data_IF_242911646718
#
_entry.id   IF_242911646718
#
_cell.length_a   1.000
_cell.length_b   1.000
_cell.length_c   1.000
_cell.angle_alpha   90.00
_cell.angle_beta   90.00
_cell.angle_gamma   90.00
#
_symmetry.space_group_name_H-M   'P 1'
#
loop_
_entity.id
_entity.type
_entity.pdbx_description
1 polymer ?
#
# COMPACT_ATOMS: atom_id res chain seq x y z
N UNK A 1 -28.38 -10.54 -3.04
CA UNK A 1 -27.05 -11.09 -4.18
C UNK A 1 -25.59 -11.25 -3.75
N UNK A 2 -24.71 -12.59 -3.74
CA UNK A 2 -23.41 -12.38 -3.47
C UNK A 2 -22.96 -11.59 -4.47
N UNK A 3 -21.83 -10.91 -4.29
CA UNK A 3 -21.09 -9.63 -5.26
C UNK A 3 -20.21 -10.74 -5.98
N UNK A 4 -20.22 -10.22 -7.20
CA UNK A 4 -19.84 -11.04 -8.07
C UNK A 4 -17.99 -10.43 -7.95
N UNK A 5 -17.33 -11.81 -7.69
CA UNK A 5 -15.65 -11.63 -7.69
C UNK A 5 -15.14 -10.92 -8.72
N UNK A 6 -13.67 -9.74 -8.49
CA UNK A 6 -13.35 -9.34 -9.10
C UNK A 6 -12.20 -10.18 -10.01
N UNK A 7 -11.70 -9.79 -10.97
CA UNK A 7 -10.71 -10.46 -12.02
C UNK A 7 -9.41 -10.82 -11.59
N UNK A 8 -9.26 -10.14 -10.42
CA UNK A 8 -7.95 -10.38 -9.98
C UNK A 8 -7.75 -9.81 -8.33
N UNK A 9 -7.01 -10.28 -7.71
CA UNK A 9 -6.80 -9.88 -6.31
C UNK A 9 -6.59 -8.84 -6.42
N UNK A 10 -6.61 -7.89 -4.65
CA UNK A 10 -6.73 -6.65 -4.28
C UNK A 10 -5.00 -6.53 -3.55
N UNK A 11 -4.55 -5.34 -3.46
CA UNK A 11 -3.44 -4.90 -2.34
C UNK A 11 -4.47 -3.74 -2.05
N UNK A 12 -4.77 -3.72 -0.53
CA UNK A 12 -4.93 -2.10 -0.33
C UNK A 12 -3.79 -1.61 0.52
N UNK A 13 -3.32 -0.54 -0.27
CA UNK A 13 -2.08 0.24 0.66
C UNK A 13 -2.27 1.57 1.02
N UNK A 14 -1.68 2.15 2.15
CA UNK A 14 -1.80 3.29 2.68
C UNK A 14 -0.26 3.25 3.10
N UNK A 15 0.19 4.83 2.82
CA UNK A 15 1.91 5.31 3.52
C UNK A 15 1.39 6.68 3.93
N UNK A 16 1.95 6.91 5.93
CA UNK A 16 2.67 7.78 5.78
C UNK A 16 3.78 8.32 5.25
N UNK A 17 4.20 9.53 5.31
CA UNK A 17 5.25 10.29 4.37
C UNK A 17 5.80 11.27 5.28
N UNK A 18 6.81 11.57 5.11
CA UNK A 18 7.77 13.06 5.37
C UNK A 18 7.39 14.32 5.04
N UNK A 19 6.33 14.52 4.27
CA UNK A 19 6.08 15.31 3.77
C UNK A 19 4.89 14.87 2.24
N UNK A 20 4.62 15.94 1.56
CA UNK A 20 4.41 15.60 0.30
C UNK A 20 4.62 16.07 -1.44
N UNK A 21 6.42 16.03 -0.99
CA UNK A 21 7.03 16.80 -1.98
C UNK A 21 7.87 15.30 -2.87
N UNK A 22 8.24 15.38 -4.04
CA UNK A 22 9.06 14.57 -4.69
C UNK A 22 10.45 14.14 -4.09
N UNK A 23 11.35 14.70 -2.95
CA UNK A 23 12.01 14.31 -2.17
C UNK A 23 12.00 13.86 -1.07
N UNK A 24 10.25 13.84 -0.05
CA UNK A 24 10.01 12.85 0.94
C UNK A 24 9.72 11.59 0.76
N UNK A 25 9.91 11.00 1.98
CA UNK A 25 10.20 9.55 1.70
C UNK A 25 9.04 8.63 2.87
N UNK A 26 8.88 7.44 2.52
CA UNK A 26 8.21 6.97 3.35
C UNK A 26 8.62 6.75 4.99
N UNK A 27 7.54 6.65 5.82
CA UNK A 27 7.54 6.38 7.10
C UNK A 27 6.90 5.29 7.73
N UNK A 28 5.66 4.93 7.41
CA UNK A 28 5.38 3.46 7.70
C UNK A 28 4.37 3.55 6.17
N UNK A 29 3.94 2.18 6.24
CA UNK A 29 3.66 1.77 5.12
C UNK A 29 2.66 0.63 5.45
N UNK A 30 1.43 0.09 5.12
CA UNK A 30 0.77 -1.17 5.28
C UNK A 30 0.07 -1.15 4.26
N UNK A 31 -0.32 -2.58 3.78
CA UNK A 31 -0.86 -3.49 3.02
C UNK A 31 -1.65 -4.50 3.52
N UNK A 32 -3.16 -4.13 3.23
CA UNK A 32 -4.50 -5.51 3.03
C UNK A 32 -4.32 -6.23 2.15
N UNK A 33 -4.16 -7.32 1.83
CA UNK A 33 -4.32 -8.38 0.46
C UNK A 33 -5.56 -8.79 0.61
N UNK A 34 -5.92 -8.84 -0.43
CA UNK A 34 -7.79 -9.32 -0.32
C UNK A 34 -8.23 -10.35 -1.45
N UNK A 35 -8.79 -11.51 -1.68
CA UNK A 35 -8.80 -12.08 -2.38
C UNK A 35 -10.06 -11.62 -3.63
N UNK A 36 -10.16 -12.23 -4.56
CA UNK A 36 -10.89 -12.04 -5.45
C UNK A 36 -12.50 -11.76 -4.92
N UNK A 37 -13.13 -12.33 -3.99
CA UNK A 37 -14.13 -11.42 -2.93
C UNK A 37 -14.47 -11.46 -2.23
N UNK A 38 -12.86 -9.98 -2.34
CA UNK A 38 -12.30 -9.05 -1.19
C UNK A 38 -12.71 -9.35 0.25
N UNK A 39 -12.49 -11.23 0.30
CA UNK A 39 -11.96 -11.40 1.84
C UNK A 39 -10.49 -11.17 2.19
N UNK A 40 -10.08 -11.17 3.30
CA UNK A 40 -9.12 -10.73 3.10
C UNK A 40 -7.80 -12.17 3.84
N UNK A 41 -6.90 -11.74 3.04
CA UNK A 41 -5.99 -13.12 3.06
C UNK A 41 -4.64 -12.66 3.97
N UNK A 42 -4.53 -11.30 4.27
CA UNK A 42 -3.06 -11.14 4.93
C UNK A 42 -3.22 -9.45 4.94
N UNK A 43 -2.36 -9.50 6.22
CA UNK A 43 -2.17 -8.03 6.28
C UNK A 43 -0.57 -7.70 6.76
N UNK A 44 -0.17 -6.87 6.39
CA UNK A 44 1.30 -6.55 7.15
C UNK A 44 1.74 -4.60 7.05
N UNK A 45 2.16 -4.18 7.99
CA UNK A 45 2.66 -3.08 8.18
C UNK A 45 3.99 -2.93 8.78
N UNK A 46 4.53 -2.01 8.48
CA UNK A 46 5.95 -2.27 9.12
C UNK A 46 6.41 -0.04 9.20
N UNK A 47 7.23 0.00 10.08
CA UNK A 47 7.71 1.58 9.99
C UNK A 47 8.48 1.57 8.94
N UNK A 48 9.05 2.60 8.51
CA UNK A 48 10.65 2.77 7.28
C UNK A 48 11.38 3.58 8.38
N UNK A 49 12.49 3.78 8.05
CA UNK A 49 13.87 4.59 8.66
C UNK A 49 13.83 5.66 7.25
N UNK A 50 13.13 6.78 7.49
CA UNK A 50 13.48 7.70 6.16
C UNK A 50 14.92 8.06 5.98
N UNK A 51 15.74 7.73 6.43
CA UNK A 51 17.05 8.64 6.33
C UNK A 51 17.30 10.22 6.62
N UNK A 52 15.93 10.73 6.90
CA UNK A 52 15.74 12.31 6.88
C UNK A 52 14.85 12.38 8.32
N UNK A 53 14.73 13.75 8.59
CA UNK A 53 13.74 14.19 9.18
C UNK A 53 12.80 13.75 8.95
N UNK A 54 11.89 13.65 10.05
CA UNK A 54 10.17 12.81 10.22
C UNK A 54 8.93 13.78 9.66
N UNK A 55 9.35 15.04 9.30
CA UNK A 55 8.69 16.02 9.19
C UNK A 55 7.42 16.12 9.83
N UNK A 56 6.00 16.55 9.62
CA UNK A 56 4.81 17.34 10.40
C UNK A 56 4.40 15.75 11.52
N UNK A 57 4.67 15.35 12.76
CA UNK A 57 4.59 14.31 13.42
C UNK A 57 2.93 14.91 14.10
N UNK A 58 2.65 16.25 14.12
CA UNK A 58 1.26 16.47 14.44
C UNK A 58 0.41 15.65 13.70
N UNK A 59 0.50 15.19 12.07
CA UNK A 59 -0.22 14.36 11.57
C UNK A 59 -0.26 12.84 11.39
N UNK A 60 0.80 12.40 11.91
CA UNK A 60 1.08 11.22 11.34
C UNK A 60 1.90 10.70 12.55
N UNK A 61 1.75 11.40 13.76
CA UNK A 61 2.13 10.98 15.46
C UNK A 61 3.27 10.06 15.58
N UNK A 62 4.39 9.91 14.37
CA UNK A 62 5.62 9.11 14.61
C UNK A 62 6.56 10.36 14.83
N UNK A 63 7.83 9.91 15.58
CA UNK A 63 8.56 10.43 16.03
C UNK A 63 10.50 10.04 15.59
N UNK A 64 11.77 10.82 15.71
CA UNK A 64 12.97 10.11 14.65
C UNK A 64 12.90 8.85 15.99
N UNK A 65 12.52 8.86 16.78
CA UNK A 65 12.88 7.65 18.24
C UNK A 65 12.04 6.43 17.36
N UNK A 66 10.91 6.78 16.75
CA UNK A 66 9.98 5.59 16.80
C UNK A 66 10.80 4.78 15.42
N UNK A 67 11.11 5.87 14.09
CA UNK A 67 11.51 4.82 12.75
C UNK A 67 13.28 4.98 13.24
N UNK A 68 13.76 5.31 14.14
CA UNK A 68 15.45 5.16 14.09
C UNK A 68 15.88 3.66 13.90
N UNK A 69 15.09 2.73 14.52
CA UNK A 69 15.40 1.09 14.47
C UNK A 69 15.03 0.61 13.42
N UNK A 70 13.77 1.19 12.42
CA UNK A 70 12.97 1.13 11.85
C UNK A 70 14.15 0.37 10.20
N UNK A 71 13.78 -0.78 9.39
CA UNK A 71 14.09 -0.97 8.24
C UNK A 71 14.57 0.12 7.23
N UNK A 72 15.19 0.69 6.87
CA UNK A 72 15.19 1.60 5.57
C UNK A 72 14.21 0.43 4.15
N UNK A 73 13.80 1.55 3.04
CA UNK A 73 13.02 0.84 2.74
C UNK A 73 13.62 -0.11 1.15
N UNK A 74 15.09 0.14 0.96
CA UNK A 74 15.64 -1.25 0.24
C UNK A 74 15.62 -2.38 1.03
N UNK A 75 15.25 -2.36 2.85
CA UNK A 75 14.79 -3.67 3.37
C UNK A 75 13.50 -4.28 3.30
N UNK A 76 12.70 -3.87 3.10
CA UNK A 76 11.14 -4.03 2.83
C UNK A 76 10.58 -4.15 1.46
N UNK A 77 11.62 -3.58 0.33
CA UNK A 77 11.23 -3.69 -0.99
C UNK A 77 10.55 -5.33 -1.60
N UNK A 78 11.88 -6.11 -1.28
CA UNK A 78 11.62 -7.43 -1.91
C UNK A 78 10.06 -7.91 -1.19
N UNK A 79 10.11 -7.52 -0.06
CA UNK A 79 9.08 -8.20 0.85
C UNK A 79 7.81 -7.59 0.34
N UNK A 80 7.40 -5.99 -0.23
CA UNK A 80 6.76 -5.81 -0.47
C UNK A 80 6.13 -5.75 -1.95
N UNK A 81 6.92 -5.96 -2.63
CA UNK A 81 6.71 -6.41 -3.69
C UNK A 81 6.28 -8.01 -4.06
N UNK A 82 6.52 -8.76 -2.80
CA UNK A 82 5.61 -9.60 -2.80
C UNK A 82 4.05 -9.53 -2.74
N UNK A 83 4.21 -8.47 -1.82
CA UNK A 83 2.89 -8.61 -0.92
C UNK A 83 1.88 -7.97 -2.81
N UNK A 84 2.63 -7.46 -3.60
CA UNK A 84 1.61 -6.15 -4.11
C UNK A 84 1.72 -7.30 -5.42
N UNK A 85 2.36 -8.01 -5.63
CA UNK A 85 2.71 -8.75 -7.18
C UNK A 85 1.29 -9.53 -7.63
N UNK A 86 0.69 -9.76 -8.17
CA UNK A 86 -0.39 -10.06 -8.94
C UNK A 86 -1.44 -9.70 -8.70
N UNK A 87 -1.82 -8.36 -7.74
CA UNK A 87 -2.82 -7.59 -7.14
C UNK A 87 -3.22 -6.49 -7.76
N UNK A 88 -4.40 -5.90 -7.90
CA UNK A 88 -4.13 -4.59 -8.45
C UNK A 88 -4.17 -3.71 -6.60
N UNK A 89 -3.37 -3.02 -6.92
CA UNK A 89 -3.16 -1.86 -5.95
C UNK A 89 -4.45 -1.01 -5.76
N UNK A 90 -4.69 -0.61 -4.24
CA UNK A 90 -5.92 -0.26 -4.10
C UNK A 90 -5.72 1.04 -3.17
N UNK A 91 -5.95 2.58 -2.88
CA UNK A 91 -5.69 2.96 -2.32
C UNK A 91 -6.45 4.36 -2.35
N UNK A 92 -6.78 5.32 -1.08
CA UNK A 92 -8.00 6.39 -1.14
C UNK A 92 -7.58 6.98 -2.18
N UNK A 93 -5.70 8.22 -2.16
CA UNK A 93 -5.87 8.81 -2.99
C UNK A 93 -4.57 8.24 -3.88
N UNK A 94 -4.62 7.37 -4.72
CA UNK A 94 -3.66 6.11 -5.06
C UNK A 94 -2.82 6.57 -5.72
N UNK A 95 -3.04 7.98 -6.72
CA UNK A 95 -1.65 8.98 -7.13
C UNK A 95 -0.60 8.77 -6.15
N UNK A 96 -1.46 9.61 -4.82
CA UNK A 96 -0.11 9.85 -3.78
C UNK A 96 0.43 8.83 -2.90
N UNK A 97 0.50 7.67 -3.07
CA UNK A 97 0.51 6.42 -2.45
C UNK A 97 2.02 5.86 -3.61
N UNK A 98 0.95 5.80 -4.82
CA UNK A 98 1.80 5.33 -6.00
C UNK A 98 3.14 5.75 -6.20
N UNK A 99 3.26 7.55 -6.09
CA UNK A 99 4.40 8.09 -6.30
C UNK A 99 5.50 8.19 -5.52
N UNK A 100 4.82 7.72 -4.22
CA UNK A 100 6.12 7.47 -3.13
C UNK A 100 6.51 6.28 -3.26
N UNK A 101 5.72 4.90 -3.46
CA UNK A 101 6.50 4.01 -4.18
C UNK A 101 7.42 4.10 -4.79
N UNK A 102 6.89 4.36 -6.40
CA UNK A 102 7.60 4.80 -7.84
C UNK A 102 8.93 5.39 -7.22
N UNK A 103 8.81 6.73 -6.31
CA UNK A 103 9.99 7.12 -5.81
C UNK A 103 10.95 6.39 -4.88
N UNK A 104 10.50 5.41 -3.97
CA UNK A 104 11.30 4.43 -3.43
C UNK A 104 11.39 3.48 -4.47
N UNK A 105 11.26 3.05 -5.09
CA UNK A 105 11.52 1.60 -6.15
C UNK A 105 12.77 2.52 -7.06
N UNK A 106 12.47 3.52 -7.50
CA UNK A 106 13.75 4.35 -8.29
C UNK A 106 14.89 4.47 -7.12
N UNK A 107 14.89 4.64 -6.27
CA UNK A 107 15.94 4.24 -5.69
C UNK A 107 16.88 3.24 -5.42
N UNK A 108 15.81 2.32 -5.32
CA UNK A 108 16.41 0.90 -6.05
C UNK A 108 16.53 0.11 -7.48
N UNK A 109 17.07 1.37 -7.92
CA UNK A 109 16.96 1.40 -9.47
C UNK A 109 16.32 0.64 -10.24
N UNK A 110 14.87 0.72 -9.67
CA UNK A 110 13.33 -0.21 -10.08
C UNK A 110 12.24 1.01 -10.26
N UNK A 111 12.06 0.86 -11.95
CA UNK A 111 11.46 1.97 -12.62
C UNK A 111 9.91 1.33 -12.95
N UNK A 112 8.88 1.54 -11.34
CA UNK A 112 7.69 0.89 -11.64
C UNK A 112 7.17 1.70 -12.94
N UNK A 113 5.88 0.66 -13.66
CA UNK A 113 5.20 1.32 -14.88
C UNK A 113 4.59 2.96 -14.42
N UNK A 114 3.57 3.22 -15.24
CA UNK A 114 2.57 4.28 -14.69
C UNK A 114 1.42 3.83 -13.60
N UNK A 115 1.09 4.46 -12.91
CA UNK A 115 0.50 4.26 -11.56
C UNK A 115 -1.02 3.99 -12.00
N UNK A 116 -1.57 4.63 -12.96
CA UNK A 116 -2.49 4.17 -13.41
C UNK A 116 -2.95 2.43 -13.91
N UNK A 117 -1.72 2.17 -14.55
CA UNK A 117 -2.13 0.75 -15.07
C UNK A 117 -2.20 -0.52 -14.06
N UNK A 118 -1.57 0.01 -13.01
CA UNK A 118 -1.28 -1.15 -12.04
C UNK A 118 -2.56 -0.86 -10.51
N UNK A 119 -3.53 -0.04 -10.64
CA UNK A 119 -3.81 0.41 -9.38
C UNK A 119 -5.02 0.83 -9.85
N UNK A 120 -5.86 1.02 -8.54
CA UNK A 120 -7.51 1.96 -8.62
C UNK A 120 -7.89 2.61 -7.35
N UNK A 121 -8.24 3.99 -7.01
CA UNK A 121 -8.59 5.24 -6.61
C UNK A 121 -9.77 4.93 -5.51
N UNK A 122 -10.03 4.86 -4.64
CA UNK A 122 -11.25 4.73 -3.90
C UNK A 122 -11.83 6.23 -3.39
N UNK A 123 -11.19 7.31 -3.57
CA UNK A 123 -11.14 9.11 -3.86
C UNK A 123 -12.27 8.98 -5.42
N UNK A 124 -11.92 8.73 -6.55
CA UNK A 124 -12.36 8.81 -7.46
C UNK A 124 -13.57 8.11 -7.98
N UNK A 125 -14.09 7.13 -7.06
CA UNK A 125 -14.33 6.23 -7.13
C UNK A 125 -16.11 6.46 -6.39
N UNK A 126 -15.48 7.12 -5.17
CA UNK A 126 -16.47 7.94 -4.50
C UNK A 126 -16.90 9.31 -5.30
N UNK A 127 -15.86 10.00 -5.59
CA UNK A 127 -16.77 11.31 -6.61
C UNK A 127 -17.51 10.80 -7.66
N UNK A 128 -17.14 9.28 -7.88
CA UNK A 128 -19.02 8.76 -8.60
C UNK A 128 -19.89 8.40 -8.47
N UNK A 129 -19.78 7.82 -7.00
CA UNK A 129 -20.66 7.45 -6.74
C UNK A 129 -22.03 8.26 -5.81
N UNK A 130 -20.90 9.14 -5.13
CA UNK A 130 -21.40 10.27 -4.15
C UNK A 130 -20.99 11.79 -4.76
N UNK A 131 -21.54 12.65 -5.76
CA UNK A 131 -20.91 13.74 -6.58
C UNK A 131 -21.11 15.07 -5.69
N UNK A 132 -22.52 14.91 -4.48
CA UNK A 132 -22.85 15.97 -3.86
C UNK A 132 -22.09 16.26 -2.79
N UNK A 133 -21.59 15.00 -1.86
CA UNK A 133 -20.21 15.32 -0.55
C UNK A 133 -19.48 16.42 -0.91
N UNK A 134 -19.54 16.91 0.18
CA UNK A 134 -18.87 18.24 0.33
C UNK A 134 -17.20 17.95 0.65
N UNK A 135 -16.66 16.93 1.17
CA UNK A 135 -15.35 16.31 0.92
C UNK A 135 -15.27 14.82 0.62
N UNK A 136 -13.93 14.56 -0.30
CA UNK A 136 -13.56 13.74 -0.34
C UNK A 136 -12.48 13.24 0.66
N UNK A 137 -12.11 13.26 1.81
CA UNK A 137 -11.15 13.10 2.56
C UNK A 137 -11.54 11.65 2.80
N UNK A 138 -10.30 10.46 3.10
CA UNK A 138 -11.28 9.69 3.64
C UNK A 138 -12.16 9.57 4.92
N UNK A 139 -11.86 9.88 5.96
CA UNK A 139 -12.74 10.04 6.96
C UNK A 139 -14.50 10.47 6.27
N UNK A 140 -14.31 11.64 5.47
CA UNK A 140 -15.47 11.76 4.77
C UNK A 140 -16.74 11.00 4.53
N UNK A 141 -15.73 10.22 3.00
CA UNK A 141 -15.96 8.81 2.60
C UNK A 141 -16.62 7.93 3.49
N UNK A 142 -15.72 7.58 4.41
CA UNK A 142 -16.00 6.11 5.20
C UNK A 142 -17.15 6.77 6.37
N UNK A 143 -17.23 7.90 7.18
CA UNK A 143 -18.35 8.09 7.09
C UNK A 143 -19.44 8.28 6.99
N UNK A 144 -19.81 8.68 5.75
CA UNK A 144 -20.86 9.20 4.82
C UNK A 144 -21.55 7.59 4.63
N UNK A 145 -20.47 6.67 4.85
CA UNK A 145 -21.03 5.20 4.39
C UNK A 145 -21.17 3.94 5.76
N UNK A 146 -21.44 5.10 6.24
CA UNK A 146 -21.29 4.13 8.19
C UNK A 146 -20.18 3.77 8.66
N UNK A 147 -18.94 4.01 8.13
CA UNK A 147 -17.80 3.37 8.47
C UNK A 147 -16.92 4.47 9.32
N UNK A 148 -16.73 3.47 10.83
CA UNK A 148 -15.69 4.69 11.83
C UNK A 148 -14.33 4.12 11.60
N UNK A 149 -13.50 5.46 11.95
CA UNK A 149 -11.79 4.76 11.50
C UNK A 149 -11.49 5.62 13.67
N UNK A 150 -11.33 4.81 14.34
CA UNK A 150 -10.99 5.62 15.16
C UNK A 150 -9.36 5.67 15.47
N UNK A 151 -8.69 5.41 14.42
CA UNK A 151 -7.06 5.49 14.78
C UNK A 151 -6.71 6.05 13.16
N UNK A 152 -7.55 6.92 12.90
CA UNK A 152 -6.64 8.02 11.62
C UNK A 152 -5.31 8.34 11.51
N UNK A 153 -4.83 8.49 10.34
CA UNK A 153 -3.10 8.90 10.61
C UNK A 153 -2.23 7.56 10.92
N UNK A 154 -2.77 6.66 11.19
CA UNK A 154 -1.79 5.43 11.18
C UNK A 154 -2.21 4.63 9.52
N UNK A 155 -1.22 3.85 8.67
CA UNK A 155 -1.11 4.10 7.79
C UNK A 155 -2.12 1.98 7.50
N UNK A 156 -1.84 1.95 8.98
CA UNK A 156 -2.90 0.34 8.97
C UNK A 156 -4.21 0.21 9.17
N UNK A 157 -4.75 1.49 9.51
CA UNK A 157 -6.22 1.97 10.13
C UNK A 157 -6.65 2.44 8.61
N UNK A 158 -5.99 3.60 7.98
CA UNK A 158 -6.29 4.01 7.25
C UNK A 158 -6.54 2.92 5.92
N UNK A 159 -5.68 2.19 5.50
CA UNK A 159 -5.61 1.17 5.14
C UNK A 159 -7.05 0.09 5.17
N UNK A 160 -7.03 -0.57 6.14
CA UNK A 160 -8.72 -1.12 7.51
C UNK A 160 -9.29 -0.11 6.55
N UNK A 161 -9.55 1.04 7.19
CA UNK A 161 -10.62 2.38 6.54
C UNK A 161 -10.98 1.95 5.02
N UNK A 162 -9.72 1.96 4.43
CA UNK A 162 -9.78 1.94 2.45
C UNK A 162 -10.25 0.51 1.89
N UNK A 163 -10.13 -0.97 2.90
CA UNK A 163 -10.76 -1.80 2.58
C UNK A 163 -12.49 -1.81 2.89
N UNK A 164 -12.81 -1.31 3.79
CA UNK A 164 -14.03 -1.23 3.56
C UNK A 164 -14.86 -0.11 2.96
N UNK A 165 -14.64 1.01 2.66
CA UNK A 165 -14.72 2.02 1.91
C UNK A 165 -15.12 1.23 0.47
N UNK A 166 -14.11 0.13 -0.13
CA UNK A 166 -13.67 -0.51 -1.22
C UNK A 166 -14.64 -1.24 -0.82
N UNK A 167 -14.82 -2.00 -0.53
CA UNK A 167 -16.08 -2.70 -0.10
C UNK A 167 -17.40 -2.18 -0.61
N UNK A 168 -17.91 -1.30 0.01
CA UNK A 168 -19.04 -0.48 -0.13
C UNK A 168 -19.29 -0.16 -1.11
N UNK A 169 -17.89 0.29 -2.08
CA UNK A 169 -17.97 1.24 -3.82
C UNK A 169 -18.14 -0.39 -4.38
N UNK A 170 -17.48 -1.16 -4.44
CA UNK A 170 -17.94 -2.18 -5.29
C UNK A 170 -19.56 -2.88 -5.35
N UNK A 171 -19.98 -3.22 -4.13
CA UNK A 171 -21.37 -3.18 -4.27
C UNK A 171 -22.58 -2.06 -5.01
N UNK A 172 -21.75 -1.21 -5.27
CA UNK A 172 -22.26 -0.14 -6.01
C UNK A 172 -21.76 -0.65 -7.93
N UNK A 173 -21.30 -1.41 -7.95
CA UNK A 173 -20.65 -2.04 -9.35
C UNK A 173 -20.10 -0.96 -10.38
N UNK A 174 -19.19 -0.20 -9.57
CA UNK A 174 -18.39 1.36 -9.98
C UNK A 174 -17.05 0.82 -10.52
N UNK A 175 -16.42 -0.38 -10.15
CA UNK A 175 -15.10 -1.10 -10.34
C UNK A 175 -15.41 -0.93 -11.52
N UNK A 176 -14.26 -0.65 -12.84
CA UNK A 176 -14.02 -0.55 -13.97
C UNK A 176 -12.37 -1.20 -14.01
N UNK A 177 -12.23 -2.65 -14.18
CA UNK A 177 -11.32 -3.47 -14.24
C UNK A 177 -10.52 -3.40 -15.49
N UNK A 178 -11.38 -2.35 -16.42
CA UNK A 178 -10.48 -3.07 -18.15
C UNK A 178 -9.23 -2.21 -18.34
N UNK A 179 -9.31 -1.44 -17.78
CA UNK A 179 -7.87 -0.42 -18.04
C UNK A 179 -6.86 -0.64 -16.81
N UNK A 180 -7.00 -1.63 -16.00
CA UNK A 180 -6.30 -2.04 -14.95
C UNK A 180 -5.16 -3.50 -14.60
N UNK A 181 -4.19 -3.42 -14.47
CA UNK A 181 -3.72 -5.07 -14.58
C UNK A 181 -3.02 -5.51 -13.47
N UNK A 182 -2.91 -6.22 -13.15
CA UNK A 182 -2.08 -6.96 -11.79
C UNK A 182 -0.55 -5.95 -11.95
N UNK A 183 -0.48 -5.65 -10.50
CA UNK A 183 1.22 -5.18 -10.30
C UNK A 183 1.79 -6.13 -10.78
N UNK A 184 3.14 -5.41 -11.88
CA UNK A 184 3.87 -6.49 -12.03
C UNK A 184 4.96 -7.16 -11.31
N UNK A 185 5.97 -8.48 -11.71
CA UNK A 185 7.28 -8.74 -11.09
C UNK A 185 8.19 -7.83 -11.43
N UNK A 186 8.87 -7.04 -10.63
CA UNK A 186 10.47 -6.54 -10.80
C UNK A 186 11.14 -6.90 -10.29
N UNK A 187 12.23 -7.44 -11.33
CA UNK A 187 13.67 -7.49 -10.65
C UNK A 187 14.48 -6.45 -9.99
N UNK A 188 14.26 -6.51 -8.17
CA UNK A 188 15.76 -5.48 -7.74
C UNK A 188 16.97 -5.50 -7.69
N UNK A 189 17.15 -4.70 -8.15
CA UNK A 189 18.97 -4.30 -8.15
C UNK A 189 19.30 -3.63 -6.41
N UNK A 190 18.94 -4.73 -5.35
CA UNK A 190 19.76 -4.32 -4.70
C UNK A 190 20.81 -4.57 -4.30
N UNK A 191 21.94 -4.65 -4.68
CA UNK A 191 23.71 -4.95 -4.82
C UNK A 191 24.00 -3.82 -4.12
N UNK A 192 23.89 -2.33 -4.24
CA UNK A 192 23.91 -1.46 -3.52
C UNK A 192 23.96 -1.38 -2.27
N UNK A 193 22.71 -1.90 -1.49
CA UNK A 193 22.41 -2.23 -0.44
C UNK A 193 22.66 -3.43 0.33
N UNK A 194 23.15 -3.51 1.68
CA UNK A 194 23.77 -4.47 2.54
C UNK A 194 22.36 -5.43 3.14
N UNK A 195 22.57 -6.49 3.23
CA UNK A 195 21.37 -7.02 4.07
C UNK A 195 21.49 -6.76 5.02
N UNK A 196 20.15 -5.60 5.18
CA UNK A 196 20.01 -5.59 6.88
C UNK A 196 19.10 -6.55 7.53
N UNK A 197 19.75 -6.43 8.70
CA UNK A 197 18.80 -7.27 9.72
C UNK A 197 17.39 -7.77 9.39
N UNK A 198 16.93 -9.14 9.84
CA UNK A 198 15.43 -9.81 9.54
C UNK A 198 14.81 -8.66 9.68
N UNK A 199 13.99 -8.16 8.90
CA UNK A 199 12.22 -7.06 9.16
C UNK A 199 12.26 -7.08 10.95
N UNK A 200 12.79 -6.00 11.68
CA UNK A 200 12.27 -5.90 13.14
C UNK A 200 10.78 -5.23 12.73
N UNK A 201 9.98 -5.37 13.47
CA UNK A 201 8.21 -4.92 13.69
C UNK A 201 7.16 -5.19 12.51
N UNK A 202 7.68 -5.64 11.51
CA UNK A 202 6.35 -6.05 10.56
C UNK A 202 5.55 -6.85 11.87
N UNK A 203 4.53 -6.44 11.63
CA UNK A 203 3.29 -7.17 12.50
C UNK A 203 2.36 -7.61 11.28
N UNK A 204 2.61 -9.11 11.17
CA UNK A 204 1.42 -10.33 10.55
C UNK A 204 0.86 -10.40 11.28
N UNK A 205 -0.60 -9.70 11.05
CA UNK A 205 -1.60 -10.25 11.63
C UNK A 205 -2.49 -11.21 11.35
N UNK A 206 -1.83 -12.53 11.46
CA UNK A 206 -2.97 -13.63 11.99
C UNK A 206 -3.45 -14.16 10.42
N UNK A 207 -2.96 -14.14 9.14
CA UNK A 207 -3.01 -15.12 8.01
C UNK A 207 -1.81 -15.83 7.31
N UNK A 208 -1.45 -16.52 7.59
CA UNK A 208 0.31 -17.14 6.58
C UNK A 208 -0.14 -16.49 5.23
N UNK A 209 0.89 -16.04 4.90
CA UNK A 209 1.35 -15.48 3.45
C UNK A 209 0.56 -16.87 2.71
N UNK A 210 0.04 -16.93 1.54
CA UNK A 210 0.35 -18.30 0.59
C UNK A 210 1.82 -18.11 0.13
N UNK A 211 2.15 -19.29 0.24
CA UNK A 211 4.04 -18.73 -0.08
C UNK A 211 4.22 -19.01 -1.36
N UNK A 212 4.86 -17.86 -1.98
CA UNK A 212 5.77 -18.26 -2.65
C UNK A 212 6.82 -18.41 -1.98
N UNK A 213 7.49 -19.65 -2.24
CA UNK A 213 8.84 -19.63 -1.92
C UNK A 213 9.78 -18.72 -2.35
N UNK A 214 10.79 -18.06 -1.27
CA UNK A 214 11.83 -17.31 -1.54
C UNK A 214 12.57 -18.10 -2.59
N UNK A 215 12.66 -17.91 -3.61
CA UNK A 215 13.33 -18.35 -4.58
C UNK A 215 14.76 -17.80 -5.03
N UNK A 216 15.54 -18.14 -3.82
CA UNK A 216 16.60 -17.45 -4.00
C UNK A 216 17.78 -18.20 -5.40
N UNK A 217 17.06 -16.84 -6.30
CA UNK A 217 18.01 -17.82 -7.56
C UNK A 217 19.49 -17.37 -7.33
N UNK A 218 19.86 -18.57 -7.62
CA UNK A 218 21.64 -19.09 -7.50
C UNK A 218 21.72 -18.42 -8.28
N UNK A 219 22.70 -17.46 -8.17
CA UNK A 219 23.55 -16.39 -8.87
C UNK A 219 24.60 -17.82 -9.65
N UNK A 220 24.10 -18.47 -10.89
CA UNK A 220 24.85 -19.15 -11.70
C UNK A 220 25.81 -18.41 -12.58
N UNK A 221 27.06 -18.25 -12.03
CA UNK A 221 28.32 -18.07 -12.89
C UNK A 221 28.45 -19.24 -13.73
N UNK A 222 28.70 -18.40 -15.37
CA UNK A 222 29.65 -19.17 -15.94
C UNK A 222 30.73 -18.54 -16.68
#
# INVERSE_FOLDING_TARGET
>A
MSMPPLPFPIAVLDCETTGLHATDRILEIAVVQLNQHLEVEGRWETLVNPGQDVGPTHIHGLSAADVHQAPRFPGIAVHLLHLLHGRVMVAHYAKFDAQFLSQEFARCHTQLAPWREWSLCTLKLAKQRFPKLGSFSLSSCASHVGIRNSAAHTAAADAHTTVELFRALHRAQLIDCRRTSPFPWHNLDLSAYPPEAPLPRARIHGIPLIGGEICAHQTNSN
#
